data_IF_331963696480
#
_entry.id   IF_331963696480
#
_cell.length_a   1.000
_cell.length_b   1.000
_cell.length_c   1.000
_cell.angle_alpha   90.00
_cell.angle_beta   90.00
_cell.angle_gamma   90.00
#
_symmetry.space_group_name_H-M   'P 1'
#
loop_
_entity.id
_entity.type
_entity.pdbx_description
1 polymer ?
#
# COMPACT_ATOMS: atom_id res chain seq x y z
N UNK A 1 -17.16 -6.00 5.03
CA UNK A 1 -17.86 -5.54 3.78
C UNK A 1 -18.55 -6.32 2.88
N UNK A 2 -20.22 -5.63 2.96
CA UNK A 2 -20.60 -6.11 1.92
C UNK A 2 -20.26 -6.03 0.30
N UNK A 3 -20.36 -7.13 -0.62
CA UNK A 3 -20.57 -6.85 -1.77
C UNK A 3 -21.87 -6.65 -2.74
N UNK A 4 -21.81 -5.45 -3.29
CA UNK A 4 -23.07 -5.55 -4.43
C UNK A 4 -23.14 -6.24 -4.98
N UNK A 5 -24.14 -6.62 -5.62
CA UNK A 5 -24.14 -7.42 -6.61
C UNK A 5 -23.80 -7.15 -8.05
N UNK A 6 -23.99 -5.78 -8.29
CA UNK A 6 -23.09 -5.84 -9.99
C UNK A 6 -21.90 -5.57 -9.81
N UNK A 7 -20.90 -5.46 -8.34
CA UNK A 7 -19.82 -5.84 -8.34
C UNK A 7 -19.64 -7.32 -8.43
N UNK A 8 -20.18 -8.28 -7.88
CA UNK A 8 -20.34 -9.93 -7.76
C UNK A 8 -20.33 -10.20 -9.08
N UNK A 9 -21.02 -9.77 -9.98
CA UNK A 9 -20.70 -9.51 -11.40
C UNK A 9 -19.48 -9.60 -12.19
N UNK A 10 -18.86 -8.21 -11.94
CA UNK A 10 -17.91 -7.83 -12.23
C UNK A 10 -16.59 -8.72 -12.06
N UNK A 11 -16.68 -9.26 -10.80
CA UNK A 11 -15.52 -10.12 -10.59
C UNK A 11 -15.76 -11.29 -10.89
N UNK A 12 -17.07 -12.06 -11.25
CA UNK A 12 -17.29 -13.39 -11.80
C UNK A 12 -16.54 -13.20 -13.18
N UNK A 13 -17.10 -11.95 -13.87
CA UNK A 13 -16.85 -11.97 -15.36
C UNK A 13 -15.18 -11.50 -15.73
N UNK A 14 -14.30 -10.70 -14.57
CA UNK A 14 -13.30 -10.84 -14.41
C UNK A 14 -12.34 -12.25 -14.48
N UNK A 15 -12.42 -13.19 -13.35
CA UNK A 15 -11.86 -14.32 -13.34
C UNK A 15 -12.38 -15.51 -14.56
N UNK A 16 -13.34 -15.09 -15.01
CA UNK A 16 -13.95 -15.97 -16.22
C UNK A 16 -12.80 -15.66 -17.49
N UNK A 17 -13.13 -14.37 -17.46
CA UNK A 17 -12.14 -13.94 -18.78
C UNK A 17 -10.58 -13.84 -18.93
N UNK A 18 -10.13 -13.36 -17.36
CA UNK A 18 -8.97 -13.42 -17.21
C UNK A 18 -8.43 -14.50 -15.97
N UNK A 19 -8.81 -15.14 -16.00
CA UNK A 19 -8.25 -16.11 -14.75
C UNK A 19 -7.09 -16.23 -14.13
N UNK A 20 -5.90 -16.19 -14.75
CA UNK A 20 -4.37 -15.95 -14.80
C UNK A 20 -3.81 -15.20 -14.28
N UNK A 21 -4.58 -14.12 -14.36
CA UNK A 21 -4.24 -12.40 -14.21
C UNK A 21 -5.05 -12.33 -12.88
N UNK A 22 -6.26 -12.67 -12.29
CA UNK A 22 -7.20 -12.18 -11.62
C UNK A 22 -6.56 -13.31 -10.25
N UNK A 23 -6.06 -14.64 -10.37
CA UNK A 23 -5.04 -15.12 -9.77
C UNK A 23 -4.09 -14.37 -9.10
N UNK A 24 -3.44 -13.85 -9.93
CA UNK A 24 -2.00 -13.74 -9.29
C UNK A 24 -1.97 -11.86 -8.93
N UNK A 25 -3.16 -11.46 -9.49
CA UNK A 25 -3.56 -10.25 -8.56
C UNK A 25 -4.03 -10.47 -6.72
N UNK A 26 -4.49 -11.70 -6.45
CA UNK A 26 -4.82 -12.11 -5.40
C UNK A 26 -3.50 -12.17 -4.63
N UNK A 27 -2.73 -13.25 -5.21
CA UNK A 27 -1.26 -13.91 -4.80
C UNK A 27 -0.59 -12.27 -4.62
N UNK A 28 -0.52 -11.43 -4.88
CA UNK A 28 0.27 -10.42 -5.01
C UNK A 28 -0.20 -9.41 -3.76
N UNK A 29 -1.63 -9.42 -3.41
CA UNK A 29 -2.55 -8.86 -2.17
C UNK A 29 -1.89 -9.64 -0.93
N UNK A 30 -1.68 -11.05 -1.05
CA UNK A 30 -1.22 -12.00 -0.25
C UNK A 30 0.35 -11.65 0.43
N UNK A 31 0.61 -11.66 -1.09
CA UNK A 31 2.49 -11.21 -0.64
C UNK A 31 2.44 -9.89 0.58
N UNK A 32 1.59 -8.73 -0.11
CA UNK A 32 1.44 -7.32 0.49
C UNK A 32 1.41 -7.48 1.64
N UNK A 33 0.22 -7.82 2.21
CA UNK A 33 -0.42 -8.25 3.37
C UNK A 33 0.77 -8.53 4.69
N UNK A 34 1.24 -9.49 3.82
CA UNK A 34 2.35 -10.32 4.71
C UNK A 34 3.28 -9.47 5.55
N UNK A 35 3.66 -9.58 4.07
CA UNK A 35 4.62 -7.97 4.22
C UNK A 35 4.74 -6.78 5.08
N UNK A 36 3.26 -6.06 5.22
CA UNK A 36 2.76 -5.45 5.64
C UNK A 36 2.49 -5.67 7.54
N UNK A 37 2.30 -6.85 7.39
CA UNK A 37 1.97 -7.31 9.00
C UNK A 37 3.36 -7.63 9.91
N UNK A 38 4.66 -8.05 8.98
CA UNK A 38 5.69 -8.37 9.35
C UNK A 38 6.67 -6.61 9.30
N UNK A 39 6.44 -5.31 9.13
CA UNK A 39 6.41 -4.18 9.21
C UNK A 39 5.89 -4.08 10.29
N UNK A 40 5.08 -4.20 10.57
CA UNK A 40 4.14 -3.35 11.74
C UNK A 40 4.68 -3.86 13.00
N UNK A 41 5.14 -5.66 12.90
CA UNK A 41 5.64 -5.81 14.04
C UNK A 41 6.88 -5.68 14.59
N UNK A 42 7.53 -4.69 13.62
CA UNK A 42 8.84 -4.33 13.90
C UNK A 42 8.62 -2.62 14.08
N UNK A 43 8.19 -1.91 13.54
CA UNK A 43 7.75 -0.84 13.39
C UNK A 43 6.78 -0.39 14.98
N UNK A 44 5.83 -1.16 15.10
CA UNK A 44 4.72 -0.47 15.63
C UNK A 44 4.23 0.89 14.48
N UNK A 45 3.15 0.99 15.75
CA UNK A 45 1.85 2.14 14.77
C UNK A 45 2.80 3.03 14.42
N UNK A 46 3.87 3.62 15.87
CA UNK A 46 4.09 5.36 15.93
C UNK A 46 4.61 5.67 14.79
N UNK A 47 5.64 4.56 13.88
CA UNK A 47 6.15 5.32 12.52
C UNK A 47 5.23 6.47 11.32
N UNK A 48 4.02 6.35 12.12
CA UNK A 48 3.09 6.44 11.37
C UNK A 48 2.49 7.68 11.86
N UNK A 49 2.01 7.28 13.13
CA UNK A 49 0.76 8.27 14.05
C UNK A 49 1.87 9.31 14.63
N UNK A 50 3.27 9.26 14.63
CA UNK A 50 4.23 10.43 15.35
C UNK A 50 3.96 10.05 16.51
N UNK A 51 3.07 9.35 17.66
CA UNK A 51 2.53 9.78 18.50
C UNK A 51 1.22 10.93 19.01
N UNK A 52 0.80 10.78 17.83
CA UNK A 52 -0.05 11.75 17.75
C UNK A 52 -1.34 11.04 17.97
N UNK A 53 -2.23 11.65 18.42
CA UNK A 53 -4.07 11.32 18.19
C UNK A 53 -4.28 11.68 16.83
N UNK A 54 -4.82 10.64 16.46
CA UNK A 54 -5.15 10.39 14.71
C UNK A 54 -6.69 10.59 14.74
N UNK A 55 -7.32 10.50 15.84
CA UNK A 55 -8.95 11.18 15.80
C UNK A 55 -9.00 13.09 15.59
N UNK A 56 -7.99 13.38 15.31
CA UNK A 56 -7.82 15.10 15.22
C UNK A 56 -7.37 15.37 14.08
N UNK A 57 -8.20 15.85 13.30
CA UNK A 57 -8.15 16.26 11.84
C UNK A 57 -6.31 16.63 10.99
N UNK A 58 -6.16 17.63 11.96
CA UNK A 58 -4.81 18.03 11.91
C UNK A 58 -3.06 17.04 11.83
N UNK A 59 -3.38 16.21 13.33
CA UNK A 59 -3.09 15.34 13.17
C UNK A 59 -3.06 13.84 12.06
N UNK A 60 -4.08 13.60 11.58
CA UNK A 60 -4.30 12.91 10.38
C UNK A 60 -3.66 13.50 9.11
N UNK A 61 -3.91 14.92 8.96
CA UNK A 61 -2.97 15.51 7.70
C UNK A 61 -1.71 15.87 7.95
N UNK A 62 -0.87 15.45 9.19
CA UNK A 62 0.50 15.45 9.20
C UNK A 62 0.87 14.20 9.18
N UNK A 63 -0.07 13.12 9.31
CA UNK A 63 0.99 11.76 8.77
C UNK A 63 0.04 11.59 7.69
N UNK A 64 -0.84 12.35 7.05
CA UNK A 64 -0.75 11.74 4.94
C UNK A 64 0.76 12.22 4.61
N UNK A 65 0.99 13.68 5.11
CA UNK A 65 1.96 14.72 4.73
C UNK A 65 3.24 13.72 4.79
N UNK A 66 3.48 13.22 5.92
CA UNK A 66 5.05 11.92 5.95
C UNK A 66 4.67 11.14 5.63
N UNK A 67 3.68 9.98 4.87
CA UNK A 67 3.25 9.27 4.16
C UNK A 67 3.74 9.82 2.46
N UNK A 68 3.05 11.02 2.13
CA UNK A 68 3.46 11.56 0.68
C UNK A 68 5.14 11.40 0.55
N UNK A 69 5.63 11.59 1.44
CA UNK A 69 7.20 11.78 1.50
C UNK A 69 7.82 10.42 0.95
N UNK A 70 7.45 9.79 1.68
CA UNK A 70 7.99 8.56 1.66
C UNK A 70 7.31 7.85 0.45
N UNK A 71 6.30 8.08 0.02
CA UNK A 71 5.48 7.71 -1.59
C UNK A 71 6.26 8.35 -2.55
N UNK A 72 6.53 9.26 -2.16
CA UNK A 72 7.79 10.32 -3.42
C UNK A 72 9.05 9.99 -3.28
N UNK A 73 9.62 9.49 -2.78
CA UNK A 73 10.73 8.58 -2.59
C UNK A 73 10.96 7.20 -2.84
N UNK A 74 9.51 6.62 -3.16
CA UNK A 74 9.72 5.37 -3.89
C UNK A 74 9.13 5.71 -5.46
N UNK A 75 8.78 6.91 -5.69
CA UNK A 75 8.36 7.10 -7.11
C UNK A 75 9.71 7.71 -7.35
N UNK A 76 10.70 8.35 -6.98
CA UNK A 76 11.74 8.48 -7.61
C UNK A 76 12.84 7.31 -7.64
N UNK A 77 12.72 6.64 -7.14
CA UNK A 77 13.68 5.01 -7.14
C UNK A 77 12.81 4.78 -8.56
N UNK A 78 11.69 4.65 -9.02
CA UNK A 78 10.99 3.54 -9.79
C UNK A 78 11.61 4.64 -10.97
N UNK A 79 11.27 6.06 -11.06
CA UNK A 79 11.41 6.78 -12.19
C UNK A 79 13.00 6.99 -12.65
N UNK A 80 13.85 6.88 -11.11
CA UNK A 80 15.63 6.59 -11.77
C UNK A 80 15.83 5.01 -12.46
N UNK A 81 14.57 4.11 -11.89
CA UNK A 81 15.45 2.84 -12.23
C UNK A 81 14.94 2.48 -13.83
N UNK A 82 13.81 2.76 -14.31
CA UNK A 82 13.04 3.30 -15.51
C UNK A 82 13.18 4.03 -16.46
N UNK A 83 13.30 4.93 -16.09
CA UNK A 83 13.56 6.16 -16.67
C UNK A 83 15.11 6.30 -17.16
N UNK A 84 16.16 6.01 -16.51
CA UNK A 84 17.59 6.21 -16.53
C UNK A 84 17.91 4.80 -16.59
N UNK A 85 17.35 3.81 -16.76
CA UNK A 85 17.67 2.84 -17.28
C UNK A 85 18.37 2.20 -16.48
N UNK A 86 18.39 2.02 -14.96
CA UNK A 86 19.71 2.15 -14.00
C UNK A 86 19.48 0.68 -13.61
N UNK A 87 20.22 -0.10 -13.16
CA UNK A 87 20.48 -1.51 -12.77
C UNK A 87 19.84 -1.21 -11.14
N UNK A 88 19.48 -2.29 -10.46
CA UNK A 88 19.22 -2.31 -8.96
C UNK A 88 20.47 -2.71 -8.41
N UNK A 89 20.70 -2.06 -7.34
CA UNK A 89 22.08 -1.90 -6.35
C UNK A 89 21.39 -2.64 -5.45
N UNK A 90 20.23 -2.93 -4.81
CA UNK A 90 19.81 -2.52 -3.36
C UNK A 90 18.55 -3.42 -3.20
N UNK A 91 17.39 -3.09 -3.18
CA UNK A 91 16.02 -3.71 -3.45
C UNK A 91 15.97 -4.05 -5.37
N UNK A 92 15.03 -4.55 -5.04
CA UNK A 92 14.16 -4.98 -6.71
C UNK A 92 13.17 -4.20 -7.11
N UNK A 93 12.90 -3.53 -8.07
CA UNK A 93 11.73 -2.61 -8.87
C UNK A 93 10.45 -2.47 -7.88
N UNK A 94 10.15 -3.91 -8.03
CA UNK A 94 9.27 -4.80 -7.78
C UNK A 94 8.68 -4.12 -5.87
N UNK A 95 9.70 -4.27 -5.34
CA UNK A 95 9.96 -3.63 -3.61
C UNK A 95 9.58 -2.45 -3.71
N UNK A 96 10.14 -1.17 -4.25
CA UNK A 96 9.36 -0.47 -4.59
C UNK A 96 7.76 -0.08 -4.63
N UNK A 97 7.22 -0.93 -5.73
CA UNK A 97 5.95 -1.10 -6.16
C UNK A 97 5.10 -1.36 -5.08
N UNK A 98 5.78 -2.19 -4.32
CA UNK A 98 4.65 -3.03 -2.92
C UNK A 98 4.84 -1.96 -1.94
N UNK A 99 5.66 -1.39 -1.50
CA UNK A 99 5.51 -0.47 -0.67
C UNK A 99 4.81 0.77 -0.80
N UNK A 100 4.92 1.55 -2.30
CA UNK A 100 4.03 2.30 -2.90
C UNK A 100 3.00 1.86 -2.20
N UNK A 101 2.54 0.82 -3.08
CA UNK A 101 1.06 0.26 -2.56
C UNK A 101 0.25 -0.05 -1.41
N UNK A 102 1.45 -0.53 -0.28
CA UNK A 102 1.01 -0.35 1.16
C UNK A 102 1.21 1.14 1.38
N UNK A 103 1.64 1.97 1.32
CA UNK A 103 1.81 3.07 1.94
C UNK A 103 0.37 3.94 1.81
N UNK A 104 -0.41 3.77 0.20
CA UNK A 104 -1.42 3.90 -0.03
C UNK A 104 -2.65 3.17 1.07
N UNK A 105 -2.51 2.23 1.16
CA UNK A 105 -3.11 1.20 2.00
C UNK A 105 -3.56 2.33 3.54
N UNK A 106 -2.04 2.22 4.00
CA UNK A 106 -1.87 3.07 5.20
C UNK A 106 -2.92 4.06 5.46
N UNK A 107 -2.85 4.82 4.34
CA UNK A 107 -3.59 6.03 4.06
C UNK A 107 -4.75 6.23 4.16
N UNK A 108 -5.65 5.08 3.88
CA UNK A 108 -7.03 4.45 4.24
C UNK A 108 -6.92 4.23 5.53
N UNK A 109 -6.16 3.49 5.93
CA UNK A 109 -6.34 3.07 7.69
C UNK A 109 -6.56 4.99 8.24
N UNK A 110 -5.55 5.17 8.06
CA UNK A 110 -5.29 6.22 9.09
C UNK A 110 -6.41 7.19 8.77
N UNK A 111 -7.15 7.34 7.45
CA UNK A 111 -8.36 8.49 7.29
C UNK A 111 -9.29 7.59 7.63
N UNK A 112 -9.84 6.49 8.34
CA UNK A 112 -10.73 5.46 8.54
C UNK A 112 -10.98 5.29 9.77
N UNK A 113 -10.10 5.99 10.80
CA UNK A 113 -9.61 5.73 12.44
C UNK A 113 -9.54 4.46 12.65
N UNK A 114 -8.40 3.50 11.61
CA UNK A 114 -8.34 2.13 12.32
C UNK A 114 -6.39 1.69 12.46
N UNK A 115 -5.93 2.96 12.14
CA UNK A 115 -4.23 2.43 12.02
C UNK A 115 -4.24 2.39 13.58
N UNK A 116 -3.05 1.42 14.01
CA UNK A 116 -2.71 1.08 15.82
C UNK A 116 -4.14 0.67 16.08
N UNK A 117 -5.14 0.31 15.66
CA UNK A 117 -6.67 -0.49 16.22
C UNK A 117 -6.19 -1.74 16.30
#
# INVERSE_FOLDING_TARGET
MEIEEKDIGAITACEMLYPEMANAFREVQAEQYTLFCRKQMDYGPTNIALGRDLAIKENKQFSHQGLWFRMNDKISRIQNLLWNNKEEYNESLEDSWIDLANYSIIAMLVNRNKWGK
#
